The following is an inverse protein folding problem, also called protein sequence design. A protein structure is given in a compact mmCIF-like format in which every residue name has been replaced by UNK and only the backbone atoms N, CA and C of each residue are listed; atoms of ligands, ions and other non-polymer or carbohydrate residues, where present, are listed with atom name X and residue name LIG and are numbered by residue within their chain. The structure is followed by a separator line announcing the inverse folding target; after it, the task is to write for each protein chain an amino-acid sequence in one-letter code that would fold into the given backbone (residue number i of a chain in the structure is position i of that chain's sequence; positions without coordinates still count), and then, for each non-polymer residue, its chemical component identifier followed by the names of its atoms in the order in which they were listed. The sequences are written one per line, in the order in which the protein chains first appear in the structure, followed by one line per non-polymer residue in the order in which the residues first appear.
data_IF_482699302271
#
_entry.id   IF_482699302271
#
_cell.length_a   1.000
_cell.length_b   1.000
_cell.length_c   1.000
_cell.angle_alpha   90.00
_cell.angle_beta   90.00
_cell.angle_gamma   90.00
#
_symmetry.space_group_name_H-M   'P 1'
#
loop_
_entity.id
_entity.type
_entity.pdbx_description
1 polymer ?
#
# COMPACT_ATOMS: atom_id res chain seq x y z
N UNK A 1 -34.80 18.00 1.25
CA UNK A 1 -33.23 18.16 1.49
C UNK A 1 -33.60 19.09 3.02
N UNK A 2 -34.22 20.56 3.05
CA UNK A 2 -34.40 21.25 3.92
C UNK A 2 -34.88 20.88 5.65
N UNK A 3 -35.60 19.50 5.62
CA UNK A 3 -36.14 19.02 6.11
C UNK A 3 -34.70 18.19 7.06
N UNK A 4 -33.92 17.62 6.18
CA UNK A 4 -32.66 16.77 7.26
C UNK A 4 -31.84 17.31 7.65
N UNK A 5 -31.25 18.16 6.81
CA UNK A 5 -30.66 20.14 7.71
C UNK A 5 -30.82 20.65 8.68
N UNK A 6 -32.38 20.87 9.21
CA UNK A 6 -32.90 21.21 10.02
C UNK A 6 -32.80 20.67 11.51
N UNK A 7 -32.92 18.96 11.02
CA UNK A 7 -33.24 18.04 11.98
C UNK A 7 -31.55 18.04 12.35
N UNK A 8 -31.10 17.98 11.73
CA UNK A 8 -29.21 17.36 11.81
C UNK A 8 -28.44 18.57 12.64
N UNK A 9 -29.31 19.55 12.84
CA UNK A 9 -28.94 21.06 13.33
C UNK A 9 -29.68 20.90 14.92
N UNK A 10 -30.90 20.14 15.14
CA UNK A 10 -31.52 20.06 16.56
C UNK A 10 -30.92 19.08 16.83
N UNK A 11 -31.34 17.68 16.85
CA UNK A 11 -29.93 16.48 17.37
C UNK A 11 -28.94 16.55 17.55
N UNK A 12 -27.97 17.85 17.27
CA UNK A 12 -26.90 17.46 17.40
C UNK A 12 -25.43 16.94 18.25
N UNK A 13 -25.88 16.02 18.79
CA UNK A 13 -25.19 15.77 20.29
C UNK A 13 -25.31 13.67 19.37
N UNK A 14 -26.45 13.72 18.62
CA UNK A 14 -26.22 11.99 18.59
C UNK A 14 -26.10 12.14 17.03
N UNK A 15 -26.24 13.23 16.03
CA UNK A 15 -25.02 13.35 14.46
C UNK A 15 -23.68 13.36 15.28
N UNK A 16 -23.18 13.95 15.95
CA UNK A 16 -21.85 14.20 16.77
C UNK A 16 -21.19 13.03 16.31
N UNK A 17 -21.89 12.00 17.37
CA UNK A 17 -21.51 10.43 18.09
C UNK A 17 -21.94 9.85 16.73
N UNK A 18 -22.61 9.15 15.68
CA UNK A 18 -22.42 8.55 14.82
C UNK A 18 -21.40 8.98 13.78
N UNK A 19 -21.09 10.02 13.45
CA UNK A 19 -19.92 10.85 12.75
C UNK A 19 -18.34 10.82 13.31
N UNK A 20 -18.37 10.66 14.37
CA UNK A 20 -17.45 10.02 15.01
C UNK A 20 -17.14 8.79 15.29
N UNK A 21 -17.95 8.27 15.09
CA UNK A 21 -18.23 6.41 14.77
C UNK A 21 -17.64 6.21 13.36
N UNK A 22 -18.28 6.76 12.53
CA UNK A 22 -18.13 6.83 11.24
C UNK A 22 -16.49 7.55 11.06
N UNK A 23 -16.28 8.34 11.16
CA UNK A 23 -14.72 8.53 11.73
C UNK A 23 -13.74 8.19 11.93
N UNK A 24 -14.07 7.34 13.36
CA UNK A 24 -12.87 6.71 13.60
C UNK A 24 -13.02 4.97 12.89
N UNK A 25 -13.94 4.77 12.56
CA UNK A 25 -13.44 3.26 11.54
C UNK A 25 -13.14 3.70 10.51
N UNK A 26 -13.53 4.61 9.51
CA UNK A 26 -12.95 5.14 8.62
C UNK A 26 -11.32 5.35 8.44
N UNK A 27 -11.07 6.12 9.83
CA UNK A 27 -9.32 6.50 9.97
C UNK A 27 -8.73 4.98 10.12
N UNK A 28 -9.68 3.95 11.29
CA UNK A 28 -8.97 2.95 11.59
C UNK A 28 -8.45 2.27 10.27
N UNK A 29 -9.37 2.15 9.34
CA UNK A 29 -9.45 0.97 8.22
C UNK A 29 -8.18 1.63 7.09
N UNK A 30 -8.14 3.45 6.67
CA UNK A 30 -7.35 4.06 6.17
C UNK A 30 -5.57 3.92 6.50
N UNK A 31 -5.70 4.07 8.17
CA UNK A 31 -4.57 3.81 8.78
C UNK A 31 -3.86 2.83 8.74
N UNK A 32 -4.54 1.34 8.70
CA UNK A 32 -3.96 -0.12 8.85
C UNK A 32 -3.55 -0.05 7.38
N UNK A 33 -4.72 0.01 6.35
CA UNK A 33 -4.48 0.34 4.54
C UNK A 33 -3.11 0.93 5.04
N UNK A 34 -2.83 2.05 4.94
CA UNK A 34 -1.85 2.81 4.44
C UNK A 34 -0.20 2.17 5.20
N UNK A 35 -0.56 1.23 6.59
CA UNK A 35 0.82 0.80 6.78
C UNK A 35 1.05 -0.86 6.15
N UNK A 36 -0.43 -1.43 5.44
CA UNK A 36 -0.23 -2.46 4.82
C UNK A 36 0.65 -2.19 3.31
N UNK A 37 -0.01 -0.86 3.24
CA UNK A 37 0.68 -0.26 1.72
C UNK A 37 2.20 -0.14 2.30
N UNK A 38 2.75 0.18 3.14
CA UNK A 38 4.38 0.98 3.23
C UNK A 38 4.77 -0.07 3.34
N UNK A 39 4.62 -1.05 4.43
CA UNK A 39 5.16 -2.24 4.50
C UNK A 39 5.50 -3.33 2.99
N UNK A 40 4.00 -3.32 2.35
CA UNK A 40 4.70 -3.98 0.91
C UNK A 40 5.33 -3.12 0.12
N UNK A 41 5.56 -1.80 0.00
CA UNK A 41 6.24 -1.09 -0.49
C UNK A 41 8.12 -1.12 -0.18
N UNK A 42 8.26 -1.41 1.14
CA UNK A 42 9.43 -1.87 1.43
C UNK A 42 9.64 -3.08 1.86
N UNK A 43 8.93 -4.07 0.98
CA UNK A 43 9.55 -5.24 0.61
C UNK A 43 9.56 -4.95 -1.31
N UNK A 44 9.24 -4.36 -1.82
CA UNK A 44 8.81 -4.91 -3.12
C UNK A 44 9.02 -3.46 -3.99
N UNK A 45 9.67 -2.42 -3.32
CA UNK A 45 9.86 -1.30 -3.93
C UNK A 45 11.20 -1.12 -5.31
N UNK A 46 12.33 -2.07 -5.07
CA UNK A 46 12.72 -2.21 -5.97
C UNK A 46 12.10 -2.67 -7.26
N UNK A 47 11.78 -3.78 -7.29
CA UNK A 47 10.54 -4.54 -8.48
C UNK A 47 10.02 -3.65 -8.76
N UNK A 48 9.02 -2.34 -7.77
CA UNK A 48 8.00 -1.71 -8.47
C UNK A 48 8.63 -0.54 -9.38
N UNK A 49 10.01 0.00 -8.69
CA UNK A 49 10.68 0.54 -9.59
C UNK A 49 11.38 0.39 -11.01
N UNK A 50 11.59 -0.57 -11.06
CA UNK A 50 11.75 -1.61 -12.60
C UNK A 50 10.77 -1.11 -13.56
N UNK A 51 11.39 -1.40 -15.08
CA UNK A 51 10.62 -0.85 -15.86
C UNK A 51 9.96 -2.17 -16.21
N UNK A 52 11.06 -3.17 -16.80
CA UNK A 52 10.75 -4.93 -16.44
C UNK A 52 9.85 -5.30 -16.05
N UNK A 53 9.08 -6.30 -16.65
CA UNK A 53 8.04 -6.91 -16.10
C UNK A 53 8.18 -8.36 -16.03
N UNK A 54 9.09 -9.14 -16.67
CA UNK A 54 9.70 -10.17 -16.05
C UNK A 54 11.26 -10.82 -16.07
N UNK A 55 11.67 -11.60 -15.68
CA UNK A 55 12.65 -11.68 -14.75
C UNK A 55 13.33 -13.21 -15.27
N UNK A 56 14.20 -13.32 -15.85
CA UNK A 56 15.27 -14.61 -16.08
C UNK A 56 15.74 -14.68 -14.66
N UNK A 57 15.66 -16.24 -13.98
CA UNK A 57 15.95 -16.25 -12.67
C UNK A 57 16.04 -17.94 -13.11
N UNK A 58 17.15 -18.42 -12.09
CA UNK A 58 17.49 -19.79 -11.66
C UNK A 58 16.14 -20.28 -11.76
N UNK A 59 16.52 -21.74 -12.26
CA UNK A 59 14.77 -22.39 -12.46
C UNK A 59 14.72 -22.56 -10.65
N UNK A 60 14.02 -22.47 -9.65
CA UNK A 60 13.94 -22.80 -8.23
C UNK A 60 12.72 -23.18 -8.34
N UNK A 61 12.38 -23.76 -6.82
CA UNK A 61 10.99 -24.07 -6.97
C UNK A 61 9.61 -22.79 -6.76
N UNK A 62 10.75 -21.55 -6.12
CA UNK A 62 10.28 -20.20 -6.13
C UNK A 62 10.98 -19.77 -6.59
N UNK A 63 10.52 -18.23 -7.15
CA UNK A 63 11.29 -17.21 -8.04
C UNK A 63 11.78 -16.10 -7.11
N UNK A 64 13.01 -16.25 -6.14
CA UNK A 64 13.77 -15.79 -5.07
C UNK A 64 14.32 -14.93 -5.49
N UNK A 65 14.89 -13.77 -6.26
CA UNK A 65 15.80 -12.91 -6.57
C UNK A 65 17.38 -13.50 -5.93
N UNK A 66 17.49 -13.42 -4.07
CA UNK A 66 18.44 -13.72 -3.91
C UNK A 66 18.93 -15.21 -3.63
N UNK A 67 17.96 -16.09 -4.02
CA UNK A 67 18.29 -17.43 -4.22
C UNK A 67 18.91 -17.72 -5.85
N UNK A 68 19.09 -16.81 -6.45
CA UNK A 68 18.93 -17.37 -8.05
C UNK A 68 20.57 -16.77 -8.40
N UNK A 69 21.38 -18.23 -8.78
CA UNK A 69 22.86 -18.03 -9.16
C UNK A 69 23.01 -18.48 -10.27
N UNK A 70 22.64 -18.01 -11.48
CA UNK A 70 22.80 -18.43 -12.61
C UNK A 70 24.09 -18.84 -13.39
N UNK A 71 25.03 -20.07 -13.91
CA UNK A 71 26.12 -19.71 -14.33
C UNK A 71 26.77 -19.15 -15.30
N UNK A 72 27.82 -18.86 -15.15
CA UNK A 72 28.59 -17.91 -16.58
C UNK A 72 28.07 -18.40 -17.54
N UNK A 73 28.50 -19.92 -18.09
CA UNK A 73 28.21 -19.77 -19.31
C UNK A 73 26.46 -19.71 -19.91
N UNK A 74 25.57 -19.97 -19.03
CA UNK A 74 24.21 -19.97 -19.11
C UNK A 74 24.15 -17.85 -19.13
N UNK A 75 24.56 -17.25 -18.41
CA UNK A 75 24.73 -15.46 -18.48
C UNK A 75 25.06 -15.47 -20.25
N UNK A 76 26.40 -15.96 -20.43
CA UNK A 76 26.34 -15.64 -21.54
C UNK A 76 25.43 -15.59 -23.05
N UNK A 77 25.00 -16.93 -22.61
CA UNK A 77 23.76 -17.32 -23.80
C UNK A 77 22.92 -16.34 -23.41
N UNK A 78 21.94 -15.93 -22.42
CA UNK A 78 21.25 -15.12 -21.97
C UNK A 78 21.45 -13.43 -22.42
N UNK A 79 22.56 -12.89 -22.63
CA UNK A 79 23.24 -11.67 -22.75
C UNK A 79 23.32 -11.94 -23.94
N UNK A 80 23.33 -13.09 -25.02
CA UNK A 80 23.06 -13.27 -26.48
C UNK A 80 22.53 -12.52 -27.23
N UNK A 81 21.00 -13.21 -26.09
CA UNK A 81 19.35 -12.70 -26.72
C UNK A 81 18.84 -11.46 -26.31
N UNK A 82 19.17 -11.38 -25.29
CA UNK A 82 19.23 -10.16 -24.21
C UNK A 82 19.80 -8.42 -24.36
N UNK A 83 20.93 -8.54 -24.50
CA UNK A 83 21.78 -7.34 -25.03
C UNK A 83 21.97 -6.83 -23.37
N UNK A 84 21.82 -7.42 -22.31
CA UNK A 84 21.62 -7.13 -21.12
C UNK A 84 21.97 -7.65 -20.37
N UNK A 85 23.61 -6.28 -19.04
CA UNK A 85 23.57 -7.06 -18.06
C UNK A 85 22.75 -7.74 -17.13
N UNK A 86 23.24 -8.62 -16.03
CA UNK A 86 22.37 -9.08 -14.90
C UNK A 86 22.45 -7.47 -14.19
N UNK A 87 21.29 -8.07 -13.38
CA UNK A 87 20.89 -8.04 -11.70
C UNK A 87 21.88 -8.61 -11.20
N UNK A 88 22.52 -7.80 -10.54
CA UNK A 88 23.79 -8.35 -9.10
C UNK A 88 23.08 -7.78 -7.86
N UNK A 89 22.56 -9.02 -6.88
CA UNK A 89 22.64 -8.36 -5.66
C UNK A 89 23.43 -9.55 -4.99
N UNK A 90 23.38 -8.82 -3.76
CA UNK A 90 24.49 -8.93 -2.16
C UNK A 90 24.40 -8.66 -1.51
N UNK A 91 23.69 -8.79 -0.27
CA UNK A 91 23.72 -8.45 1.13
C UNK A 91 25.11 -7.88 1.63
N UNK A 92 25.33 -6.87 2.57
CA UNK A 92 26.31 -5.85 2.81
C UNK A 92 25.69 -5.54 3.91
N UNK A 93 26.38 -5.40 5.39
CA UNK A 93 26.47 -4.59 6.22
C UNK A 93 27.40 -3.21 6.73
N UNK A 94 26.58 -2.00 6.56
CA UNK A 94 26.79 -0.78 7.14
C UNK A 94 27.03 -0.26 8.34
N UNK A 95 28.47 0.11 8.62
CA UNK A 95 28.35 0.43 9.93
C UNK A 95 27.99 2.25 10.15
N UNK A 96 26.87 2.37 10.44
CA UNK A 96 26.34 3.97 11.12
C UNK A 96 26.04 4.37 12.38
N UNK A 97 27.48 5.18 12.46
CA UNK A 97 27.33 5.76 14.04
C UNK A 97 27.63 4.22 14.62
N UNK A 98 27.18 4.30 15.77
CA UNK A 98 27.49 3.41 16.69
C UNK A 98 26.26 2.30 16.70
N UNK A 99 25.60 1.91 15.17
CA UNK A 99 24.54 0.56 15.02
C UNK A 99 25.25 -0.05 13.59
N UNK A 100 24.60 -1.20 13.26
CA UNK A 100 24.84 -1.72 12.03
C UNK A 100 23.39 -2.06 11.48
N UNK A 101 23.56 -1.27 9.87
CA UNK A 101 22.25 -1.89 9.27
C UNK A 101 23.11 -2.71 8.08
N UNK A 102 21.77 -3.68 7.94
CA UNK A 102 21.98 -4.51 7.05
C UNK A 102 21.31 -4.18 5.31
N UNK A 103 22.34 -4.13 4.40
CA UNK A 103 21.86 -3.09 3.19
C UNK A 103 21.91 -4.26 2.16
N UNK A 104 20.46 -4.50 0.81
CA UNK A 104 21.14 -5.20 -0.31
C UNK A 104 21.74 -4.26 -1.40
N UNK A 105 23.23 -4.57 -1.69
CA UNK A 105 23.97 -3.69 -2.15
C UNK A 105 23.55 -4.40 -3.65
N UNK A 106 23.31 -3.48 -4.81
CA UNK A 106 23.24 -3.89 -6.47
C UNK A 106 24.04 -2.89 -7.18
N UNK A 107 24.52 -3.79 -8.30
CA UNK A 107 25.33 -3.00 -9.63
C UNK A 107 23.94 -2.42 -10.31
N UNK A 108 24.80 -1.48 -11.03
CA UNK A 108 24.22 -0.31 -11.55
C UNK A 108 23.77 -0.82 -12.81
N UNK A 109 22.52 -0.98 -13.22
CA UNK A 109 21.94 -1.18 -14.63
C UNK A 109 22.30 0.15 -15.63
N UNK A 110 22.34 -0.40 -16.80
CA UNK A 110 22.31 1.40 -17.86
C UNK A 110 20.51 1.20 -18.08
N UNK A 111 19.93 0.30 -18.34
CA UNK A 111 18.22 0.08 -18.70
C UNK A 111 17.37 0.33 -18.08
N UNK A 112 17.33 -0.15 -16.72
CA UNK A 112 16.74 -0.43 -15.66
C UNK A 112 17.76 0.26 -14.31
N UNK A 113 17.95 1.56 -14.54
CA UNK A 113 18.38 2.00 -12.79
C UNK A 113 17.53 2.81 -12.45
N UNK A 114 18.06 2.08 -10.84
CA UNK A 114 16.88 3.60 -9.82
C UNK A 114 16.72 4.80 -10.47
N UNK A 115 15.66 5.16 -10.17
CA UNK A 115 15.74 7.05 -10.07
C UNK A 115 16.61 7.91 -9.49
N UNK A 116 17.70 8.35 -9.64
CA UNK A 116 18.20 9.95 -9.04
C UNK A 116 17.34 10.64 -8.46
N UNK A 117 17.56 10.95 -7.49
CA UNK A 117 16.76 12.13 -7.07
C UNK A 117 17.80 13.50 -6.82
N UNK A 118 19.17 13.40 -6.49
CA UNK A 118 19.96 14.23 -6.20
C UNK A 118 21.50 13.77 -6.08
N UNK A 119 22.65 14.37 -7.06
CA UNK A 119 23.85 14.08 -7.15
C UNK A 119 24.09 13.22 -8.30
N UNK A 120 25.54 11.72 -8.11
CA UNK A 120 25.41 11.33 -9.62
C UNK A 120 25.48 9.77 -8.80
N UNK A 121 25.40 8.96 -9.93
CA UNK A 121 25.19 7.09 -9.78
C UNK A 121 26.75 7.40 -9.87
N UNK A 122 27.29 5.98 -9.31
CA UNK A 122 28.49 5.70 -8.76
C UNK A 122 29.41 5.30 -9.98
N UNK A 123 30.17 5.96 -10.34
CA UNK A 123 31.25 5.64 -10.94
C UNK A 123 32.75 4.92 -11.28
N UNK A 124 32.88 5.15 -9.91
CA UNK A 124 34.08 4.15 -9.22
C UNK A 124 33.81 3.38 -8.16
N UNK A 125 34.99 2.64 -7.95
CA UNK A 125 34.56 1.16 -7.21
C UNK A 125 33.93 1.43 -5.59
N UNK A 126 34.46 2.41 -5.31
CA UNK A 126 34.51 2.97 -3.94
C UNK A 126 33.41 3.81 -3.60
N UNK A 127 32.43 4.10 -4.65
CA UNK A 127 31.34 5.28 -4.59
C UNK A 127 29.71 4.35 -4.59
N UNK A 128 28.63 5.03 -3.70
CA UNK A 128 27.42 4.24 -3.75
C UNK A 128 26.70 5.62 -4.15
N UNK A 129 25.32 5.29 -4.48
CA UNK A 129 24.47 5.65 -4.22
C UNK A 129 23.25 5.37 -3.26
N UNK A 130 22.76 6.25 -2.42
CA UNK A 130 21.29 5.30 -1.23
C UNK A 130 20.12 6.03 -1.47
N UNK A 131 19.04 4.93 -0.88
CA UNK A 131 17.69 5.31 -1.15
C UNK A 131 17.56 6.31 0.24
N UNK A 132 16.70 7.00 -0.11
CA UNK A 132 16.04 7.97 1.07
C UNK A 132 15.19 7.69 2.46
N UNK A 133 15.71 6.14 2.92
CA UNK A 133 15.42 5.90 3.92
C UNK A 133 16.80 5.93 4.76
N UNK A 134 17.47 5.58 4.37
CA UNK A 134 19.52 5.94 4.56
C UNK A 134 19.94 7.52 4.52
N UNK A 135 18.85 8.34 3.96
CA UNK A 135 19.16 9.69 3.97
C UNK A 135 18.63 9.98 5.08
N UNK A 136 17.64 9.78 5.23
CA UNK A 136 16.74 9.80 6.75
C UNK A 136 17.07 9.99 7.96
N UNK A 137 17.89 8.71 8.22
CA UNK A 137 18.73 8.37 9.36
C UNK A 137 20.06 9.08 9.36
N UNK A 138 20.35 10.17 8.40
CA UNK A 138 21.49 11.19 8.07
C UNK A 138 22.38 10.48 7.46
N UNK A 139 22.64 10.17 6.48
CA UNK A 139 23.54 9.87 5.72
C UNK A 139 23.43 11.21 4.57
N UNK A 140 24.18 11.64 3.87
CA UNK A 140 24.12 12.68 3.06
C UNK A 140 25.66 12.35 1.87
N UNK A 141 25.11 13.03 0.39
CA UNK A 141 26.08 12.90 -0.34
C UNK A 141 27.51 13.45 0.03
N UNK A 142 28.68 12.47 0.27
CA UNK A 142 29.90 13.31 0.50
C UNK A 142 30.71 12.56 1.77
N UNK A 143 29.62 12.11 2.19
CA UNK A 143 29.86 10.95 3.66
C UNK A 143 30.77 9.89 3.29
N UNK A 144 31.61 9.49 3.57
CA UNK A 144 31.94 8.50 4.02
C UNK A 144 31.64 7.33 4.63
N UNK A 145 30.84 6.14 3.96
CA UNK A 145 30.15 4.65 5.16
C UNK A 145 31.50 3.84 4.91
N UNK A 146 31.05 3.06 6.23
CA UNK A 146 32.27 1.81 6.46
C UNK A 146 31.38 0.21 6.20
N UNK A 147 32.00 -0.36 5.51
CA UNK A 147 31.07 -1.92 5.37
C UNK A 147 31.63 -2.68 6.64
N UNK A 148 30.77 -3.24 7.09
CA UNK A 148 31.79 -4.23 8.40
C UNK A 148 32.99 -5.05 7.85
N UNK A 149 33.45 -5.30 6.84
CA UNK A 149 34.64 -5.90 5.62
C UNK A 149 35.78 -4.94 6.10
N UNK A 150 35.45 -3.16 6.71
CA UNK A 150 36.67 -2.90 6.87
C UNK A 150 36.46 -1.94 5.25
N UNK A 151 36.03 -2.29 4.48
CA UNK A 151 35.88 -0.79 3.32
C UNK A 151 34.84 0.25 3.49
N UNK A 152 35.64 1.45 2.84
CA UNK A 152 35.04 2.52 3.12
C UNK A 152 34.32 3.25 1.89
N UNK A 153 33.50 3.12 1.67
CA UNK A 153 32.32 3.84 0.41
C UNK A 153 32.00 5.19 0.60
N UNK A 154 32.13 6.11 -0.75
CA UNK A 154 31.90 7.48 -0.45
C UNK A 154 30.46 7.65 -0.87
N UNK A 155 29.27 8.13 -0.48
CA UNK A 155 28.02 8.59 -0.71
C UNK A 155 28.40 9.76 -1.93
N UNK A 156 27.65 9.58 -3.02
CA UNK A 156 27.60 10.36 -4.34
C UNK A 156 26.17 10.60 -5.19
N UNK A 157 25.34 9.93 -4.61
CA UNK A 157 24.33 10.24 -4.89
C UNK A 157 22.62 9.70 -4.16
N UNK A 158 21.55 10.61 -3.98
CA UNK A 158 20.87 9.90 -3.50
C UNK A 158 19.33 9.06 -4.39
N UNK A 159 19.36 7.97 -4.70
CA UNK A 159 18.22 7.69 -5.56
C UNK A 159 17.00 7.56 -4.88
N UNK A 160 15.56 7.58 -5.30
CA UNK A 160 14.42 7.40 -5.00
C UNK A 160 14.39 5.86 -3.63
N UNK A 161 13.11 6.28 -3.15
CA UNK A 161 12.83 5.05 -2.03
C UNK A 161 12.79 3.60 -2.57
N UNK A 162 14.07 2.79 -2.41
CA UNK A 162 14.09 1.82 -3.79
C UNK A 162 14.87 0.77 -2.04
N UNK A 163 13.97 -0.11 -1.73
CA UNK A 163 14.00 -1.36 -1.02
C UNK A 163 13.95 -2.57 -1.22
N UNK A 164 13.98 -3.86 -0.87
CA UNK A 164 13.95 -5.00 -1.42
C UNK A 164 13.86 -5.93 0.06
N UNK A 165 12.64 -6.58 0.65
CA UNK A 165 12.32 -7.62 1.75
C UNK A 165 13.22 -6.73 3.36
N UNK A 166 12.62 -5.40 3.56
CA UNK A 166 12.61 -4.61 4.39
C UNK A 166 14.32 -4.18 4.37
N UNK A 167 15.32 -4.41 3.45
CA UNK A 167 16.73 -3.86 3.19
C UNK A 167 16.70 -2.71 2.65
N UNK A 168 17.80 -1.59 3.26
CA UNK A 168 17.74 -0.48 2.64
C UNK A 168 18.36 -1.15 1.16
N UNK A 169 17.85 -0.84 -0.17
CA UNK A 169 18.87 -1.23 -1.56
C UNK A 169 19.90 0.26 -1.50
N UNK A 170 21.25 -0.07 -1.82
CA UNK A 170 22.48 0.68 -2.19
C UNK A 170 22.97 0.36 -3.43
N UNK A 171 23.39 1.35 -4.45
CA UNK A 171 23.78 1.33 -6.03
C UNK A 171 25.16 1.18 -5.59
N UNK A 172 26.02 0.54 -6.16
CA UNK A 172 27.10 0.93 -6.67
C UNK A 172 27.47 0.56 -8.29
N UNK A 173 28.62 0.79 -8.69
CA UNK A 173 29.73 0.88 -10.23
C UNK A 173 29.45 -0.71 -10.35
N UNK A 174 29.48 -1.66 -11.41
CA UNK A 174 29.40 -3.05 -11.80
C UNK A 174 31.06 -3.57 -11.52
N UNK A 175 32.12 -2.94 -11.44
CA UNK A 175 33.34 -3.04 -11.02
C UNK A 175 33.43 -3.07 -9.61
N UNK A 176 33.11 -2.36 -8.91
CA UNK A 176 32.68 -1.82 -7.24
C UNK A 176 32.52 -3.19 -6.55
N UNK A 177 30.73 -3.29 -6.81
CA UNK A 177 30.11 -4.65 -6.77
C UNK A 177 31.16 -5.95 -7.00
N UNK A 178 31.53 -6.18 -8.34
CA UNK A 178 32.37 -7.51 -8.35
C UNK A 178 33.40 -7.81 -7.61
N UNK A 179 33.73 -6.57 -7.31
CA UNK A 179 35.20 -6.78 -6.30
C UNK A 179 35.07 -6.80 -4.94
N UNK A 180 33.78 -6.48 -4.98
CA UNK A 180 33.45 -6.70 -3.00
C UNK A 180 32.78 -8.01 -2.36
N UNK A 181 31.31 -8.27 -3.30
CA UNK A 181 30.86 -9.30 -3.81
C UNK A 181 31.87 -10.79 -4.87
N UNK A 182 31.85 -11.62 -3.43
CA UNK A 182 32.50 -12.90 -4.02
C UNK A 182 30.80 -14.25 -4.04
N UNK A 183 29.92 -14.17 -3.38
CA UNK A 183 28.55 -14.35 -3.76
C UNK A 183 27.39 -13.34 -3.91
N UNK A 184 26.98 -13.71 -4.80
CA UNK A 184 26.00 -12.76 -5.39
C UNK A 184 24.97 -13.50 -6.40
N UNK A 185 23.63 -13.00 -5.81
CA UNK A 185 22.64 -13.60 -6.51
C UNK A 185 22.66 -12.77 -8.41
N UNK A 186 22.13 -13.48 -9.17
CA UNK A 186 21.83 -13.25 -10.62
C UNK A 186 20.63 -13.39 -11.16
N UNK A 187 20.13 -11.90 -11.32
CA UNK A 187 18.83 -11.97 -12.17
C UNK A 187 18.59 -11.10 -13.83
N UNK A 188 17.98 -11.40 -14.49
CA UNK A 188 18.08 -10.70 -15.75
C UNK A 188 16.56 -9.61 -15.50
N UNK A 189 16.41 -8.57 -15.99
CA UNK A 189 15.16 -7.77 -15.81
C UNK A 189 14.79 -7.54 -17.19
N UNK A 190 13.78 -8.15 -17.68
CA UNK A 190 13.27 -8.49 -19.21
C UNK A 190 12.59 -7.14 -19.30
N UNK A 191 12.76 -6.12 -20.45
CA UNK A 191 11.98 -4.53 -20.82
C UNK A 191 11.38 -4.83 -22.23
N UNK A 192 10.55 -4.78 -22.58
CA UNK A 192 9.33 -5.59 -23.90
C UNK A 192 10.28 -6.52 -24.77
N UNK A 193 10.51 -7.75 -23.85
CA UNK A 193 10.93 -8.73 -24.62
C UNK A 193 9.94 -9.27 -25.98
N UNK A 194 10.57 -9.20 -27.02
CA UNK A 194 9.77 -10.27 -28.18
C UNK A 194 9.35 -11.58 -28.15
N UNK A 195 8.44 -12.01 -28.44
CA UNK A 195 8.38 -13.65 -28.59
C UNK A 195 9.33 -14.48 -29.18
N UNK A 196 9.73 -13.86 -29.95
CA UNK A 196 11.44 -14.48 -30.61
C UNK A 196 12.07 -14.86 -29.31
N UNK A 197 12.78 -13.52 -28.50
CA UNK A 197 13.68 -13.49 -27.70
C UNK A 197 13.28 -14.17 -27.03
N UNK A 198 12.30 -14.11 -25.97
CA UNK A 198 11.62 -15.32 -24.86
C UNK A 198 11.29 -16.98 -25.28
N UNK A 199 10.95 -16.79 -26.35
CA UNK A 199 11.59 -18.01 -26.69
C UNK A 199 12.64 -19.08 -27.01
N UNK A 200 13.82 -17.86 -27.28
CA UNK A 200 14.90 -18.29 -27.22
C UNK A 200 15.57 -18.64 -25.95
N UNK A 201 15.33 -17.72 -25.13
CA UNK A 201 15.49 -17.76 -23.13
C UNK A 201 14.99 -18.76 -22.79
N UNK A 202 13.36 -19.65 -23.42
CA UNK A 202 12.77 -20.61 -22.70
C UNK A 202 13.39 -21.99 -22.80
N UNK A 203 14.27 -22.16 -24.15
CA UNK A 203 15.03 -22.81 -24.66
C UNK A 203 16.93 -23.69 -23.28
N UNK A 204 17.04 -22.28 -22.89
CA UNK A 204 18.03 -22.53 -21.94
C UNK A 204 17.46 -23.66 -20.82
N UNK A 205 18.68 -24.28 -20.57
CA UNK A 205 18.07 -24.88 -19.52
C UNK A 205 18.63 -24.21 -18.35
N UNK A 206 17.43 -24.73 -16.84
CA UNK A 206 17.70 -24.57 -16.09
C UNK A 206 17.87 -22.96 -15.51
N UNK A 207 17.09 -22.27 -16.45
CA UNK A 207 16.54 -20.93 -16.35
C UNK A 207 14.87 -20.97 -16.69
N UNK A 208 13.91 -20.03 -15.45
CA UNK A 208 12.70 -19.90 -15.40
C UNK A 208 12.51 -18.16 -15.39
N UNK A 209 11.66 -17.80 -16.72
CA UNK A 209 10.98 -16.81 -16.95
C UNK A 209 9.95 -16.86 -16.25
N UNK A 210 10.40 -15.30 -15.08
CA UNK A 210 9.16 -15.45 -14.20
C UNK A 210 8.53 -13.88 -14.43
N UNK A 211 7.41 -13.84 -14.47
CA UNK A 211 6.32 -12.48 -14.13
C UNK A 211 6.90 -11.73 -12.72
N UNK A 212 6.94 -10.21 -13.07
CA UNK A 212 7.22 -9.43 -11.83
C UNK A 212 6.43 -9.87 -10.52
N UNK A 213 4.70 -10.04 -11.13
CA UNK A 213 3.57 -10.34 -9.65
C UNK A 213 4.35 -11.34 -9.03
N UNK A 214 4.87 -12.89 -9.56
CA UNK A 214 5.21 -13.75 -9.05
C UNK A 214 6.41 -13.99 -8.15
N UNK A 215 7.37 -13.18 -8.66
CA UNK A 215 8.36 -12.74 -8.33
C UNK A 215 8.56 -11.86 -6.86
N UNK A 216 7.73 -10.78 -7.34
CA UNK A 216 6.74 -10.06 -5.36
C UNK A 216 6.38 -11.06 -4.73
N UNK A 217 5.75 -12.13 -4.70
CA UNK A 217 4.71 -13.06 -4.65
C UNK A 217 5.82 -14.04 -3.80
N UNK A 218 7.07 -14.13 -4.51
CA UNK A 218 7.86 -14.93 -3.69
C UNK A 218 9.03 -14.77 -2.70
N UNK A 219 8.73 -13.04 -1.99
CA UNK A 219 9.89 -12.63 -1.28
C UNK A 219 8.69 -12.92 -0.18
N UNK A 220 9.37 -13.69 0.97
CA UNK A 220 8.53 -14.26 1.93
C UNK A 220 8.35 -13.53 3.11
N UNK A 221 9.10 -12.34 2.93
CA UNK A 221 8.39 -11.21 4.10
C UNK A 221 6.99 -10.68 3.54
N UNK A 222 7.26 -10.06 2.36
CA UNK A 222 5.93 -9.60 1.61
C UNK A 222 4.69 -10.69 2.01
N UNK A 223 5.02 -11.88 1.33
CA UNK A 223 3.41 -12.56 2.07
C UNK A 223 3.28 -12.77 3.34
N UNK A 224 4.47 -13.35 4.42
CA UNK A 224 4.15 -13.35 5.93
C UNK A 224 3.21 -12.36 6.36
N UNK A 225 3.70 -10.68 5.72
CA UNK A 225 3.02 -9.84 5.97
C UNK A 225 1.65 -9.31 5.61
N UNK A 226 1.35 -9.47 4.16
CA UNK A 226 0.40 -8.89 3.25
C UNK A 226 -0.93 -9.85 3.86
N UNK A 227 -0.33 -11.03 4.22
CA UNK A 227 -1.53 -11.71 4.14
C UNK A 227 -2.64 -11.53 5.67
N UNK A 228 -1.82 -11.55 6.82
CA UNK A 228 -2.10 -11.08 8.21
C UNK A 228 -2.78 -9.53 8.05
N UNK A 229 -2.30 -8.30 7.36
CA UNK A 229 -2.55 -7.58 7.44
C UNK A 229 -3.96 -7.14 6.16
N UNK A 230 -3.87 -8.17 5.22
CA UNK A 230 -4.93 -8.08 4.13
C UNK A 230 -5.77 -8.78 5.34
N UNK A 231 -5.84 -9.23 5.98
CA UNK A 231 -7.07 -10.27 7.07
C UNK A 231 -7.66 -9.09 8.07
N UNK A 232 -7.05 -8.54 8.17
CA UNK A 232 -7.13 -7.56 9.75
C UNK A 232 -7.84 -6.03 8.71
N UNK A 233 -7.61 -5.79 7.44
CA UNK A 233 -8.44 -4.89 6.76
C UNK A 233 -10.00 -4.95 6.54
N UNK A 234 -9.52 -6.56 5.96
CA UNK A 234 -11.09 -7.01 5.37
C UNK A 234 -12.07 -6.80 6.83
N UNK A 235 -11.37 -7.71 7.69
CA UNK A 235 -11.68 -7.82 9.15
C UNK A 235 -12.81 -6.61 9.75
N UNK A 236 -11.60 -5.10 9.49
CA UNK A 236 -12.09 -3.93 9.22
C UNK A 236 -13.58 -3.21 9.03
N UNK A 237 -13.64 -3.93 7.32
CA UNK A 237 -14.24 -3.48 7.07
C UNK A 237 -16.17 -4.23 7.41
N UNK A 238 -15.73 -5.30 7.46
CA UNK A 238 -17.00 -6.62 8.11
C UNK A 238 -17.25 -5.98 9.51
N UNK A 239 -16.38 -5.49 10.38
CA UNK A 239 -16.75 -4.93 11.65
C UNK A 239 -17.43 -3.43 11.39
N UNK A 240 -16.79 -2.76 10.70
CA UNK A 240 -17.25 -1.55 10.25
C UNK A 240 -19.38 -1.82 9.48
N UNK A 241 -19.54 -2.31 8.74
CA UNK A 241 -20.33 -2.67 8.21
C UNK A 241 -21.62 -3.38 9.08
N UNK A 242 -21.01 -4.28 9.88
CA UNK A 242 -22.10 -4.43 10.60
C UNK A 242 -22.58 -3.54 12.14
N UNK A 243 -21.12 -2.40 12.71
CA UNK A 243 -21.54 -1.52 12.98
C UNK A 243 -22.24 -0.26 12.90
N UNK A 244 -22.05 0.13 11.33
CA UNK A 244 -22.63 1.15 10.96
C UNK A 244 -23.90 0.59 10.56
N UNK A 245 -24.49 -0.72 10.23
CA UNK A 245 -25.69 -1.08 10.21
C UNK A 245 -26.61 -0.88 11.28
N UNK A 246 -25.83 -1.36 12.20
CA UNK A 246 -26.53 -1.41 13.95
C UNK A 246 -27.24 0.03 14.19
N UNK A 247 -25.81 0.95 13.77
CA UNK A 247 -26.63 2.49 14.40
C UNK A 247 -27.01 2.74 13.40
N UNK A 248 -27.47 2.76 12.09
CA UNK A 248 -28.76 3.33 11.16
C UNK A 248 -29.81 2.70 11.71
N UNK A 249 -29.84 1.15 11.99
CA UNK A 249 -30.97 0.90 12.42
C UNK A 249 -31.49 1.71 13.80
N UNK A 250 -30.60 1.59 14.85
CA UNK A 250 -31.26 2.43 16.24
C UNK A 250 -31.59 3.78 15.73
N UNK A 251 -30.75 4.47 14.84
CA UNK A 251 -30.91 5.99 14.61
C UNK A 251 -32.21 5.85 14.26
N UNK A 252 -33.15 5.09 13.07
CA UNK A 252 -34.46 4.84 12.03
C UNK A 252 -35.24 4.35 13.39
N UNK A 253 -35.08 3.96 14.61
CA UNK A 253 -35.95 3.41 15.57
C UNK A 253 -35.99 4.51 16.34
N UNK A 254 -35.20 5.24 16.49
CA UNK A 254 -35.28 6.30 17.42
C UNK A 254 -36.38 7.48 16.47
N UNK A 255 -35.67 7.77 15.81
CA UNK A 255 -37.47 8.83 14.60
C UNK A 255 -39.01 7.94 14.14
N UNK A 256 -38.62 6.97 14.85
CA UNK A 256 -40.19 6.08 14.46
C UNK A 256 -41.14 6.85 14.85
N UNK A 257 -41.24 7.37 16.06
CA UNK A 257 -42.45 8.46 16.94
C UNK A 257 -42.55 9.43 15.61
N UNK A 258 -41.68 10.56 15.55
CA UNK A 258 -41.06 11.75 14.45
C UNK A 258 -41.61 11.20 12.98
N UNK A 259 -41.71 10.07 12.70
CA UNK A 259 -42.15 9.75 11.10
C UNK A 259 -43.16 9.06 11.22
N UNK A 260 -44.10 8.91 12.39
CA UNK A 260 -45.30 8.43 12.88
C UNK A 260 -46.30 9.78 12.31
N UNK A 261 -45.80 10.95 13.33
CA UNK A 261 -46.35 12.09 13.01
C UNK A 261 -46.62 12.92 11.80
N UNK A 262 -45.01 13.01 11.30
CA UNK A 262 -45.08 13.19 9.89
C UNK A 262 -45.88 12.75 8.88
N UNK A 263 -46.42 11.50 9.03
CA UNK A 263 -47.43 10.89 8.34
C UNK A 263 -48.56 11.09 8.50
N UNK A 264 -48.69 11.22 10.13
CA UNK A 264 -50.18 11.46 10.44
C UNK A 264 -50.54 13.08 9.72
N UNK A 265 -49.64 13.90 9.42
CA UNK A 265 -49.72 15.16 8.98
C UNK A 265 -49.77 15.16 7.11
N UNK A 266 -49.66 13.63 6.72
CA UNK A 266 -49.66 13.57 5.24
C UNK A 266 -48.72 13.32 4.58
N UNK A 267 -47.09 13.55 5.15
CA UNK A 267 -46.37 13.39 4.02
C UNK A 267 -45.92 12.05 3.66
N UNK A 268 -45.55 11.68 2.39
CA UNK A 268 -45.41 10.20 1.89
C UNK A 268 -44.45 9.71 2.69
N UNK A 269 -44.39 8.27 2.68
CA UNK A 269 -43.62 7.14 2.98
C UNK A 269 -42.11 7.52 2.03
N UNK A 270 -42.66 7.40 0.91
CA UNK A 270 -41.14 8.35 -0.10
C UNK A 270 -40.30 8.87 0.09
N UNK A 271 -40.89 10.36 0.57
CA UNK A 271 -40.28 11.39 1.21
C UNK A 271 -39.44 11.68 2.40
N UNK A 272 -40.30 10.17 3.50
CA UNK A 272 -39.91 10.18 4.70
C UNK A 272 -38.31 9.39 4.26
N UNK A 273 -38.54 8.20 3.76
CA UNK A 273 -37.01 7.10 3.18
C UNK A 273 -36.03 7.92 2.38
N UNK A 274 -36.50 8.86 1.46
CA UNK A 274 -35.36 9.86 1.00
C UNK A 274 -34.77 10.48 1.81
N UNK A 275 -35.56 11.32 2.52
CA UNK A 275 -35.01 12.10 3.70
C UNK A 275 -34.03 11.20 4.61
N UNK A 276 -34.49 10.54 4.59
CA UNK A 276 -33.19 9.80 5.54
C UNK A 276 -32.22 9.36 4.95
N UNK A 277 -32.38 8.98 3.96
CA UNK A 277 -30.87 8.19 2.59
C UNK A 277 -30.20 8.80 2.28
N UNK A 278 -30.72 10.41 2.39
CA UNK A 278 -29.83 11.44 2.18
C UNK A 278 -29.12 11.88 3.42
N UNK A 279 -29.70 12.14 4.75
CA UNK A 279 -28.66 11.91 5.54
C UNK A 279 -28.00 11.31 5.70
N UNK A 280 -28.39 9.98 6.10
CA UNK A 280 -27.25 8.49 6.33
C UNK A 280 -25.84 8.92 5.31
N UNK A 281 -26.35 9.01 3.95
CA UNK A 281 -25.02 9.27 3.09
C UNK A 281 -24.67 10.87 3.57
N UNK A 282 -25.04 11.39 3.53
CA UNK A 282 -24.84 12.81 4.29
C UNK A 282 -23.66 12.54 4.93
N UNK A 283 -24.11 12.21 6.06
CA UNK A 283 -22.97 11.92 7.53
C UNK A 283 -21.83 10.80 7.12
N UNK A 284 -22.08 10.13 6.49
CA UNK A 284 -21.54 9.31 5.88
C UNK A 284 -20.28 10.12 5.43
N UNK A 285 -20.29 10.31 3.72
CA UNK A 285 -19.75 11.38 3.39
C UNK A 285 -18.93 12.22 3.90
N UNK A 286 -19.44 12.84 4.98
CA UNK A 286 -18.90 13.72 5.24
C UNK A 286 -17.92 13.18 6.36
N UNK A 287 -18.10 12.42 7.12
CA UNK A 287 -17.16 11.72 8.40
C UNK A 287 -16.29 11.18 7.34
N UNK A 288 -16.57 10.88 6.18
CA UNK A 288 -15.19 9.68 5.56
C UNK A 288 -14.63 10.74 4.67
N UNK A 289 -14.92 11.95 3.99
CA UNK A 289 -14.04 12.79 3.88
C UNK A 289 -12.88 13.40 4.78
N UNK A 290 -13.86 13.68 6.27
CA UNK A 290 -12.56 14.18 6.99
C UNK A 290 -11.63 12.91 7.47
N UNK A 291 -12.04 12.07 7.66
CA UNK A 291 -11.19 10.96 8.19
C UNK A 291 -9.58 10.57 6.90
N UNK A 292 -10.36 10.72 5.74
CA UNK A 292 -9.43 10.79 4.70
C UNK A 292 -8.15 12.18 5.00
N UNK A 293 -8.86 13.31 5.03
CA UNK A 293 -8.44 14.99 5.54
C UNK A 293 -7.26 14.64 6.83
N UNK A 294 -7.81 13.92 7.71
CA UNK A 294 -7.21 13.44 9.04
C UNK A 294 -5.87 12.85 8.36
N UNK A 295 -6.19 11.50 8.08
CA UNK A 295 -4.66 10.65 7.29
C UNK A 295 -3.91 11.36 6.20
N UNK A 296 -4.33 12.18 5.58
CA UNK A 296 -3.34 12.82 4.50
C UNK A 296 -2.64 14.17 5.42
N UNK A 297 -3.40 14.68 6.44
CA UNK A 297 -2.47 15.21 7.46
C UNK A 297 -1.45 14.52 8.58
N UNK A 298 -1.61 13.59 8.50
CA UNK A 298 -0.78 12.63 9.79
C UNK A 298 0.15 11.79 8.61
N UNK A 299 0.03 12.07 7.26
CA UNK A 299 0.53 11.04 6.50
C UNK A 299 1.95 11.93 6.10
N UNK A 300 1.89 13.45 6.02
CA UNK A 300 2.72 14.48 5.84
C UNK A 300 3.78 14.70 7.82
N UNK A 301 3.19 14.19 8.36
CA UNK A 301 3.73 14.74 9.76
C UNK A 301 4.63 13.01 10.21
N UNK A 302 4.41 12.00 9.70
CA UNK A 302 5.22 10.76 9.89
C UNK A 302 6.47 10.49 9.65
N UNK A 303 7.28 10.14 10.31
CA UNK A 303 8.54 9.96 9.52
C UNK A 303 8.88 8.71 8.66
N UNK A 304 9.39 9.59 7.57
CA UNK A 304 10.04 8.90 6.88
C UNK A 304 10.66 7.40 6.86
N UNK A 305 11.20 6.81 7.70
CA UNK A 305 11.37 5.93 8.27
C UNK A 305 10.17 5.11 9.22
N UNK A 306 8.84 5.39 8.84
CA UNK A 306 7.55 4.49 9.21
C UNK A 306 6.97 4.34 8.00
N UNK A 307 7.03 2.96 8.13
CA UNK A 307 6.26 2.69 6.58
C UNK A 307 4.93 2.82 6.57
N UNK A 308 4.90 4.30 6.00
CA UNK A 308 3.02 4.76 5.61
C UNK A 308 2.96 5.19 4.68
N UNK A 309 1.96 4.64 3.30
CA UNK A 309 1.67 4.55 2.37
C UNK A 309 0.38 4.83 1.87
N UNK A 310 0.00 5.84 1.49
CA UNK A 310 -1.61 5.88 0.71
C UNK A 310 -1.24 6.32 -0.61
N UNK A 311 -2.17 5.77 -1.48
CA UNK A 311 -2.33 6.12 -2.96
C UNK A 311 -3.81 6.53 -2.60
N UNK A 312 -4.26 6.97 -3.60
CA UNK A 312 -5.33 7.66 -4.43
C UNK A 312 -6.60 6.29 -4.48
N UNK A 313 -5.86 5.28 -5.34
CA UNK A 313 -6.76 4.72 -4.89
C UNK A 313 -7.44 3.85 -4.23
N UNK A 314 -6.69 3.71 -2.78
CA UNK A 314 -6.89 3.54 -1.66
C UNK A 314 -7.87 4.26 -0.73
N UNK A 315 -7.82 5.85 -1.24
CA UNK A 315 -8.48 6.28 -0.33
C UNK A 315 -9.82 6.31 -1.24
N UNK A 316 -10.30 5.72 -2.46
CA UNK A 316 -11.20 5.90 -3.37
C UNK A 316 -11.61 4.45 -2.95
N UNK A 317 -10.94 3.80 -2.68
CA UNK A 317 -11.78 2.16 -2.35
C UNK A 317 -12.37 2.31 -0.67
N UNK A 318 -11.86 3.02 -0.15
CA UNK A 318 -12.46 3.06 1.33
C UNK A 318 -13.48 3.77 1.51
N UNK A 319 -13.48 4.89 0.71
CA UNK A 319 -14.08 5.97 0.46
C UNK A 319 -15.86 5.47 0.12
N UNK A 320 -15.62 4.84 -1.43
CA UNK A 320 -16.92 3.96 -1.89
C UNK A 320 -17.72 2.50 -0.84
N UNK A 321 -16.33 1.74 -0.37
CA UNK A 321 -16.74 0.94 0.64
C UNK A 321 -17.62 1.76 1.72
N UNK A 322 -17.83 2.72 2.24
CA UNK A 322 -18.37 3.18 3.20
C UNK A 322 -19.24 3.77 2.28
N UNK A 323 -19.60 4.43 1.57
CA UNK A 323 -20.78 4.59 0.73
C UNK A 323 -21.57 3.30 0.82
N UNK A 324 -21.10 1.94 -0.16
CA UNK A 324 -22.06 1.33 -0.02
C UNK A 324 -22.50 0.29 1.27
N UNK A 325 -21.96 0.32 1.97
CA UNK A 325 -22.07 -0.25 3.41
C UNK A 325 -23.31 0.71 3.86
N UNK A 326 -23.04 2.34 3.98
CA UNK A 326 -24.31 2.89 4.08
C UNK A 326 -25.48 2.95 3.78
N UNK A 327 -25.37 2.83 2.46
CA UNK A 327 -26.42 2.26 1.67
C UNK A 327 -27.33 1.19 2.09
N UNK A 328 -26.15 -0.13 2.26
CA UNK A 328 -27.33 -1.13 2.47
C UNK A 328 -27.50 -0.87 4.28
N UNK A 329 -26.71 -0.41 5.30
CA UNK A 329 -26.79 -0.26 6.53
C UNK A 329 -28.46 -0.06 6.15
N UNK A 330 -28.69 1.59 5.68
CA UNK A 330 -29.84 2.28 5.41
C UNK A 330 -31.11 1.40 4.93
N UNK A 331 -30.79 1.29 3.90
CA UNK A 331 -31.36 -0.01 2.96
C UNK A 331 -32.20 -1.08 4.37
N UNK A 332 -31.46 -1.91 4.96
CA UNK A 332 -32.00 -2.80 5.88
C UNK A 332 -32.53 -2.09 7.11
N UNK A 333 -32.47 -0.38 7.68
CA UNK A 333 -32.90 -0.05 8.86
C UNK A 333 -34.39 0.48 8.09
N UNK A 334 -34.87 0.71 6.95
CA UNK A 334 -36.05 1.25 6.51
C UNK A 334 -37.34 0.06 6.47
N UNK A 335 -36.58 -1.29 6.42
CA UNK A 335 -37.66 -2.07 6.32
C UNK A 335 -38.30 -2.39 7.04
N UNK A 336 -38.10 -2.15 8.21
CA UNK A 336 -38.72 -1.71 9.99
C UNK A 336 -40.20 -0.76 9.91
N UNK A 337 -39.32 0.56 8.98
CA UNK A 337 -39.88 1.61 8.50
C UNK A 337 -41.47 1.35 7.80
N UNK A 338 -41.70 0.83 6.66
CA UNK A 338 -42.85 0.09 5.93
C UNK A 338 -43.92 -0.63 6.59
N UNK A 339 -43.73 -1.39 7.79
CA UNK A 339 -44.69 -2.03 8.86
C UNK A 339 -45.02 -0.87 10.01
N UNK A 340 -44.36 0.43 10.11
CA UNK A 340 -44.84 1.15 11.20
C UNK A 340 -46.39 1.48 11.05
N UNK A 341 -47.53 1.16 11.79
CA UNK A 341 -48.59 1.84 11.49
C UNK A 341 -48.95 2.93 12.24
N UNK A 342 -49.09 4.02 12.06
CA UNK A 342 -49.36 5.00 12.73
C UNK A 342 -49.92 5.90 13.75
N UNK A 343 -50.72 4.86 13.88
CA UNK A 343 -51.78 5.07 15.55
C UNK A 343 -50.60 3.83 16.41
N UNK A 344 -49.98 2.92 16.14
CA UNK A 344 -49.53 2.39 17.12
C UNK A 344 -48.10 2.96 17.33
N UNK A 345 -47.22 4.30 16.50
CA UNK A 345 -46.38 5.24 16.81
C UNK A 345 -46.49 6.45 17.82
N UNK A 346 -47.47 6.40 17.63
CA UNK A 346 -48.34 7.63 18.53
C UNK A 346 -48.86 7.44 19.92
N UNK A 347 -49.12 6.10 19.96
CA UNK A 347 -49.04 5.57 21.74
C UNK A 347 -50.43 5.15 21.54
N UNK A 348 -51.31 4.94 20.31
CA UNK A 348 -52.70 4.48 20.27
C UNK A 348 -53.23 3.52 20.94
N UNK A 349 -52.99 2.57 21.76
CA UNK A 349 -52.98 1.76 22.36
C UNK A 349 -52.22 1.49 23.93
N UNK A 350 -53.13 2.60 24.57
CA UNK A 350 -54.12 2.74 26.24
C UNK A 350 -55.35 3.47 25.63
#
# INVERSE_FOLDING_TARGET
MKLAWKEMKYYKFRYILIMFIILLLATMVLFISGLAQGLARENVSLLDNMKAQKFVMEDNKKPQLEQSNIQHHKQQEIEQVTNQQPLQLASQTLKLNDDEETVTMINLLEQDKPQLIKGSYPTKNNEIAINEKLKAQGLTIGDQVQLKSGTKLKVTGEINDTMYAHSSVVVISNQGFNKLNTKTSTVYPLINISKKDQQALEKISGIAINDKADVKNAIPSYQAEQSPLNMMVISLFVISAIVLTAFFYVMTIQKTAEIGILKAIGISTRHLINALLVQIIGTTMVSTIVAIGIILLLSTIMPVTMPFHITLLNLLLVFSVFIVVAVIGALLSLIKLFNVDPIEAIGGRE
#
